data_IF_923371432022
#
_entry.id   IF_923371432022
#
_cell.length_a   1.000
_cell.length_b   1.000
_cell.length_c   1.000
_cell.angle_alpha   90.00
_cell.angle_beta   90.00
_cell.angle_gamma   90.00
#
_symmetry.space_group_name_H-M   'P 1'
#
loop_
_entity.id
_entity.type
_entity.pdbx_description
1 polymer ?
#
# COMPACT_ATOMS: atom_id res chain seq x y z
N UNK A 1 38.40 -25.18 -20.95
CA UNK A 1 39.42 -24.25 -20.07
C UNK A 1 38.31 -23.59 -19.37
N UNK A 2 38.34 -23.74 -17.92
CA UNK A 2 37.44 -23.24 -17.14
C UNK A 2 37.41 -22.06 -16.84
N UNK A 3 36.61 -20.76 -16.95
CA UNK A 3 36.18 -19.42 -16.93
C UNK A 3 35.85 -19.68 -15.55
N UNK A 4 36.76 -20.06 -14.28
CA UNK A 4 36.29 -19.62 -12.82
C UNK A 4 36.78 -18.05 -13.04
N UNK A 5 35.37 -17.23 -13.23
CA UNK A 5 34.80 -15.84 -12.89
C UNK A 5 35.28 -15.53 -11.05
N UNK A 6 36.02 -13.85 -11.27
CA UNK A 6 35.98 -13.87 -10.00
C UNK A 6 35.26 -13.93 -8.82
N UNK A 7 34.30 -13.86 -9.47
CA UNK A 7 32.97 -14.42 -8.57
C UNK A 7 32.85 -15.96 -7.91
N UNK A 8 32.96 -16.85 -9.06
CA UNK A 8 33.04 -18.37 -8.56
C UNK A 8 34.07 -18.32 -7.45
N UNK A 9 35.30 -17.76 -7.89
CA UNK A 9 36.10 -17.91 -6.47
C UNK A 9 36.42 -17.03 -5.26
N UNK A 10 35.54 -16.25 -5.50
CA UNK A 10 35.27 -15.98 -4.36
C UNK A 10 34.26 -16.40 -3.55
N UNK A 11 32.98 -16.60 -3.85
CA UNK A 11 32.38 -17.95 -3.30
C UNK A 11 32.74 -19.29 -2.75
N UNK A 12 33.93 -19.71 -3.75
CA UNK A 12 34.77 -20.81 -3.17
C UNK A 12 35.33 -20.64 -1.97
N UNK A 13 36.08 -19.49 -1.65
CA UNK A 13 36.60 -19.09 -0.68
C UNK A 13 35.68 -18.87 0.41
N UNK A 14 34.86 -18.20 0.25
CA UNK A 14 33.72 -18.09 1.39
C UNK A 14 33.38 -19.17 1.94
N UNK A 15 32.67 -19.92 1.26
CA UNK A 15 32.30 -21.52 1.17
C UNK A 15 33.64 -22.32 2.39
N UNK A 16 34.71 -22.37 1.98
CA UNK A 16 35.80 -23.12 2.32
C UNK A 16 35.90 -22.17 4.16
N UNK A 17 36.15 -20.88 4.09
CA UNK A 17 36.00 -20.66 5.25
C UNK A 17 35.25 -20.66 6.57
N UNK A 18 33.98 -20.81 5.74
CA UNK A 18 32.98 -21.46 6.71
C UNK A 18 32.80 -22.79 7.28
N UNK A 19 33.58 -23.73 6.19
CA UNK A 19 33.68 -24.99 6.25
C UNK A 19 35.09 -25.93 7.61
N UNK A 20 35.93 -24.40 7.34
CA UNK A 20 37.04 -24.53 8.11
C UNK A 20 36.76 -23.64 9.81
N UNK A 21 35.14 -23.48 9.70
CA UNK A 21 34.78 -22.71 11.45
C UNK A 21 34.91 -23.70 12.44
N UNK A 22 35.05 -23.57 13.82
CA UNK A 22 34.77 -24.29 14.81
C UNK A 22 33.43 -24.69 14.75
N UNK A 23 32.87 -26.00 14.66
CA UNK A 23 31.45 -26.41 14.84
C UNK A 23 30.83 -25.63 15.43
N UNK A 24 31.26 -25.02 16.67
CA UNK A 24 30.66 -24.28 17.17
C UNK A 24 29.90 -22.38 17.06
N UNK A 25 30.93 -21.81 15.86
CA UNK A 25 30.74 -20.50 15.66
C UNK A 25 30.21 -21.28 14.16
N UNK A 26 30.49 -22.01 13.43
CA UNK A 26 29.12 -22.66 12.24
C UNK A 26 27.51 -22.59 12.82
N UNK A 27 27.13 -23.38 13.69
CA UNK A 27 26.25 -23.34 14.06
C UNK A 27 25.49 -22.21 14.73
N UNK A 28 26.34 -21.32 15.19
CA UNK A 28 26.01 -20.09 15.87
C UNK A 28 25.91 -19.12 14.16
N UNK A 29 26.61 -18.84 13.30
CA UNK A 29 26.39 -18.30 12.14
C UNK A 29 25.14 -18.81 11.39
N UNK A 30 24.82 -20.18 11.05
CA UNK A 30 23.51 -20.75 10.73
C UNK A 30 22.67 -20.29 11.48
N UNK A 31 22.41 -20.36 13.01
CA UNK A 31 21.28 -20.57 13.58
C UNK A 31 20.75 -19.08 13.86
N UNK A 32 21.57 -18.48 14.45
CA UNK A 32 21.87 -16.95 14.55
C UNK A 32 21.66 -15.70 13.49
N UNK A 33 22.84 -16.39 12.81
CA UNK A 33 23.08 -15.70 11.63
C UNK A 33 22.12 -15.66 10.53
N UNK A 34 21.35 -16.72 10.15
CA UNK A 34 20.15 -16.88 9.07
C UNK A 34 18.86 -16.23 9.47
N UNK A 35 18.86 -17.02 11.00
CA UNK A 35 17.46 -16.49 12.08
C UNK A 35 17.25 -14.64 12.17
N UNK A 36 18.55 -14.01 12.27
CA UNK A 36 18.29 -12.94 12.28
C UNK A 36 18.15 -11.86 11.01
N UNK A 37 19.08 -12.71 10.03
CA UNK A 37 18.83 -11.55 8.62
C UNK A 37 17.75 -12.07 8.00
N UNK A 38 16.79 -13.29 8.26
CA UNK A 38 15.38 -13.24 7.69
C UNK A 38 14.38 -12.45 8.66
N UNK A 39 14.83 -12.49 9.73
CA UNK A 39 13.84 -11.41 10.56
C UNK A 39 14.14 -10.10 10.12
N UNK A 40 15.47 -9.66 9.90
CA UNK A 40 15.79 -8.32 9.43
C UNK A 40 15.13 -7.86 7.96
N UNK A 41 15.11 -8.85 7.02
CA UNK A 41 14.98 -8.92 5.55
C UNK A 41 13.18 -8.61 5.67
N UNK A 42 12.76 -9.55 6.56
CA UNK A 42 11.21 -9.83 7.09
C UNK A 42 10.45 -8.06 7.37
N UNK A 43 11.38 -7.47 8.26
CA UNK A 43 10.84 -6.67 8.67
C UNK A 43 11.00 -5.47 7.67
N UNK A 44 12.52 -5.23 7.23
CA UNK A 44 12.32 -4.40 6.34
C UNK A 44 11.63 -4.51 5.20
N UNK A 45 11.19 -5.87 4.43
CA UNK A 45 10.58 -5.77 3.34
C UNK A 45 9.08 -5.04 3.73
N UNK A 46 8.45 -5.55 5.37
CA UNK A 46 7.07 -5.55 5.89
C UNK A 46 7.17 -3.75 6.18
N UNK A 47 8.02 -3.25 6.77
CA UNK A 47 7.65 -1.40 7.12
C UNK A 47 8.13 -0.72 5.62
N UNK A 48 8.66 -1.45 4.41
CA UNK A 48 9.37 -0.86 3.34
C UNK A 48 7.34 -0.92 2.52
N UNK A 49 7.23 -1.81 2.91
CA UNK A 49 5.58 -2.28 1.87
C UNK A 49 4.68 -1.26 2.91
N UNK A 50 4.44 -1.36 3.82
CA UNK A 50 3.68 -0.58 4.81
C UNK A 50 3.69 1.01 4.07
N UNK A 51 4.87 1.60 4.37
CA UNK A 51 5.23 2.80 3.93
C UNK A 51 4.92 3.31 2.44
N UNK A 52 4.88 2.54 1.28
CA UNK A 52 4.47 2.22 0.33
C UNK A 52 3.12 2.51 0.31
N UNK A 53 2.35 1.61 0.77
CA UNK A 53 0.83 1.49 1.10
C UNK A 53 0.48 3.07 1.40
N UNK A 54 0.73 2.89 2.83
CA UNK A 54 0.83 4.52 3.50
C UNK A 54 0.74 5.52 2.24
N UNK A 55 1.78 5.93 1.29
CA UNK A 55 1.73 7.17 0.13
C UNK A 55 0.91 6.73 -0.90
N UNK A 56 0.95 5.88 -1.13
CA UNK A 56 -0.14 5.15 -2.46
C UNK A 56 -1.59 5.78 -1.99
N UNK A 57 -1.99 5.20 -0.40
CA UNK A 57 -2.83 5.15 -0.30
C UNK A 57 -3.85 6.64 -0.42
N UNK A 58 -3.67 7.74 -0.30
CA UNK A 58 -4.28 9.26 -0.34
C UNK A 58 -4.63 9.11 -1.53
N UNK A 59 -3.40 9.08 -3.05
CA UNK A 59 -3.66 9.12 -4.21
C UNK A 59 -4.53 8.24 -4.62
N UNK A 60 -4.93 7.05 -4.48
CA UNK A 60 -5.83 6.10 -4.82
C UNK A 60 -7.61 6.52 -4.57
N UNK A 61 -7.81 6.74 -3.08
CA UNK A 61 -8.60 7.16 -2.18
C UNK A 61 -9.19 8.43 -3.50
N UNK A 62 -8.23 9.49 -3.52
CA UNK A 62 -8.30 10.67 -3.79
C UNK A 62 -9.44 10.34 -5.71
N UNK A 63 -8.34 9.54 -6.61
CA UNK A 63 -8.60 9.31 -8.14
C UNK A 63 -10.14 9.15 -7.89
N UNK A 64 -10.27 7.91 -7.12
CA UNK A 64 -11.62 6.98 -7.11
C UNK A 64 -12.56 8.24 -6.62
N UNK A 65 -12.70 9.17 -5.64
CA UNK A 65 -13.55 9.75 -5.26
C UNK A 65 -13.59 11.02 -6.63
N UNK A 66 -12.89 11.20 -7.20
CA UNK A 66 -12.61 12.07 -8.29
C UNK A 66 -13.24 11.94 -9.74
N UNK A 67 -13.23 10.30 -9.37
CA UNK A 67 -14.30 9.52 -10.48
C UNK A 67 -15.65 9.13 -10.16
N UNK A 68 -15.73 9.50 -9.05
CA UNK A 68 -16.97 8.90 -8.24
C UNK A 68 -17.81 10.63 -8.81
N UNK A 69 -17.01 11.68 -8.30
CA UNK A 69 -18.27 13.01 -8.05
C UNK A 69 -17.69 13.31 -10.07
N UNK A 70 -17.34 12.89 -10.78
CA UNK A 70 -17.27 13.16 -11.84
C UNK A 70 -18.97 12.15 -12.28
N UNK A 71 -18.94 10.32 -12.16
CA UNK A 71 -19.99 10.04 -12.49
C UNK A 71 -21.35 10.29 -11.70
N UNK A 72 -21.25 11.16 -11.15
CA UNK A 72 -22.66 11.87 -10.79
C UNK A 72 -22.84 12.94 -11.15
N UNK A 73 -22.02 14.04 -12.09
CA UNK A 73 -22.01 14.93 -11.98
C UNK A 73 -22.04 15.58 -14.36
N UNK A 74 -21.53 14.25 -14.30
CA UNK A 74 -21.45 14.33 -16.44
C UNK A 74 -22.40 13.30 -16.83
N UNK A 75 -23.38 14.09 -17.27
CA UNK A 75 -24.04 12.80 -18.21
C UNK A 75 -23.32 11.63 -18.92
N UNK A 76 -23.87 10.61 -18.75
CA UNK A 76 -23.08 9.05 -19.66
C UNK A 76 -21.73 8.98 -19.22
N UNK A 77 -21.35 9.27 -18.11
CA UNK A 77 -20.23 8.85 -17.10
C UNK A 77 -20.05 7.59 -16.79
N UNK A 78 -19.33 6.71 -17.29
CA UNK A 78 -19.51 5.14 -16.77
C UNK A 78 -18.19 5.37 -15.62
N UNK A 79 -18.54 4.83 -14.74
CA UNK A 79 -17.42 4.47 -13.31
C UNK A 79 -16.39 3.37 -14.12
N UNK A 80 -15.42 3.71 -13.76
CA UNK A 80 -14.21 2.64 -14.08
C UNK A 80 -14.11 1.32 -13.20
N UNK A 81 -13.61 0.28 -14.24
CA UNK A 81 -13.30 -1.00 -13.25
C UNK A 81 -11.88 -0.54 -12.69
N UNK A 82 -11.52 -0.59 -11.03
CA UNK A 82 -10.68 -0.09 -10.97
C UNK A 82 -9.92 -1.38 -10.99
N UNK A 83 -10.17 -2.69 -10.54
CA UNK A 83 -9.62 -4.00 -10.32
C UNK A 83 -8.45 -4.24 -11.75
N UNK A 84 -9.62 -3.82 -12.64
CA UNK A 84 -8.58 -3.72 -13.90
C UNK A 84 -7.82 -2.58 -14.18
N UNK A 85 -7.91 -1.46 -14.07
CA UNK A 85 -6.73 -0.16 -13.78
C UNK A 85 -5.59 -0.55 -12.75
N UNK A 86 -6.14 -0.85 -11.93
CA UNK A 86 -4.96 -0.84 -10.70
C UNK A 86 -4.31 -2.53 -10.70
N UNK A 87 -4.03 -3.38 -11.75
CA UNK A 87 -4.28 -4.02 -11.42
C UNK A 87 -2.82 -5.05 -10.44
N UNK A 88 -1.37 -3.72 -10.67
CA UNK A 88 -0.31 -4.26 -9.76
C UNK A 88 -0.67 -3.96 -8.01
N UNK A 89 -2.15 -3.05 -7.88
CA UNK A 89 -2.25 -3.47 -6.58
C UNK A 89 -2.86 -4.16 -5.96
N UNK A 90 -2.77 -4.51 -5.01
CA UNK A 90 -3.23 -5.79 -3.92
C UNK A 90 -4.95 -5.83 -4.31
N UNK A 91 -6.20 -6.54 -3.87
CA UNK A 91 -7.12 -6.15 -4.30
C UNK A 91 -8.13 -5.70 -3.16
N UNK A 92 -7.10 -6.37 -1.56
CA UNK A 92 -7.88 -5.57 -0.69
C UNK A 92 -7.47 -4.06 -0.05
N UNK A 93 -6.14 -3.95 -0.94
CA UNK A 93 -5.61 -2.37 -0.16
C UNK A 93 -6.94 -1.47 -1.61
N UNK A 94 -7.05 -2.43 -2.70
CA UNK A 94 -8.29 -1.53 -3.97
C UNK A 94 -9.10 -1.65 -2.94
N UNK A 95 -9.71 -2.67 -2.56
CA UNK A 95 -11.50 -2.64 -1.58
C UNK A 95 -11.37 -1.40 -0.96
N UNK A 96 -10.51 -1.62 0.18
CA UNK A 96 -10.15 -0.69 1.42
C UNK A 96 -10.29 1.18 0.87
N UNK A 97 -9.87 1.36 -0.25
CA UNK A 97 -9.62 2.76 -0.85
C UNK A 97 -11.11 2.71 -1.36
N UNK A 98 -11.63 2.32 -2.08
CA UNK A 98 -12.78 1.98 -2.44
C UNK A 98 -14.05 2.58 -1.25
N UNK A 99 -13.74 1.70 -0.68
CA UNK A 99 -14.96 1.67 0.54
C UNK A 99 -14.22 3.38 1.12
N UNK A 100 -13.57 3.60 1.32
CA UNK A 100 -13.20 4.89 2.04
C UNK A 100 -13.41 5.98 1.28
N UNK A 101 -13.55 5.97 -0.44
CA UNK A 101 -13.65 7.19 -0.89
C UNK A 101 -14.94 6.66 -0.94
N UNK A 102 -16.10 5.80 -1.33
CA UNK A 102 -17.81 5.57 -0.98
C UNK A 102 -18.35 6.51 0.45
N UNK A 103 -17.04 6.08 1.45
CA UNK A 103 -17.94 6.86 2.40
C UNK A 103 -17.43 8.14 2.68
N UNK A 104 -16.32 8.77 2.34
CA UNK A 104 -16.14 9.97 2.38
C UNK A 104 -17.36 10.90 1.64
N UNK A 105 -17.41 10.56 0.26
CA UNK A 105 -18.76 10.84 -0.74
C UNK A 105 -19.79 10.97 0.44
N UNK A 106 -20.58 9.86 1.05
CA UNK A 106 -21.37 10.11 1.69
C UNK A 106 -21.37 10.50 2.58
N UNK A 107 -20.40 11.21 3.78
CA UNK A 107 -20.30 11.87 4.41
C UNK A 107 -20.30 13.51 3.90
N UNK A 108 -19.63 13.92 2.33
CA UNK A 108 -19.94 15.13 2.19
C UNK A 108 -21.36 15.55 1.48
N UNK A 109 -21.90 14.74 0.84
CA UNK A 109 -23.91 14.79 0.80
C UNK A 109 -24.43 14.72 2.21
N UNK A 110 -24.13 14.08 3.19
CA UNK A 110 -24.91 14.36 4.14
C UNK A 110 -24.97 15.95 5.02
N UNK A 111 -23.37 16.35 4.79
CA UNK A 111 -23.43 17.60 5.16
C UNK A 111 -23.60 18.70 4.48
N UNK A 112 -23.99 18.24 3.00
CA UNK A 112 -24.49 19.30 2.16
C UNK A 112 -25.32 19.50 2.26
N UNK A 113 -26.70 18.39 2.56
CA UNK A 113 -27.94 18.32 2.73
C UNK A 113 -28.24 18.71 3.86
N UNK A 114 -27.39 18.15 5.14
CA UNK A 114 -27.76 19.10 6.22
C UNK A 114 -27.77 20.99 6.37
N UNK A 115 -26.48 21.51 5.90
CA UNK A 115 -26.22 22.72 5.75
C UNK A 115 -27.54 23.65 4.94
N UNK A 116 -27.74 22.83 3.89
CA UNK A 116 -28.88 23.06 3.07
C UNK A 116 -30.19 23.56 3.76
N UNK A 117 -30.54 22.09 4.62
CA UNK A 117 -31.94 22.46 5.96
C UNK A 117 -31.71 23.26 6.40
N UNK A 118 -30.22 23.55 7.62
CA UNK A 118 -29.89 24.71 8.28
C UNK A 118 -30.04 26.55 7.57
N UNK A 119 -29.49 26.40 6.34
CA UNK A 119 -29.89 27.76 5.84
C UNK A 119 -31.16 27.43 5.60
N UNK A 120 -32.00 26.71 5.38
CA UNK A 120 -33.93 27.28 4.72
C UNK A 120 -34.02 27.38 6.06
N UNK A 121 -33.89 26.68 7.13
CA UNK A 121 -34.94 27.16 8.63
C UNK A 121 -34.37 27.97 9.03
N UNK A 122 -33.32 28.79 9.15
CA UNK A 122 -32.62 30.42 9.08
C UNK A 122 -33.46 31.10 8.60
N UNK A 123 -33.80 30.75 7.21
CA UNK A 123 -34.61 31.86 6.49
C UNK A 123 -36.34 31.89 7.13
N UNK A 124 -36.73 31.24 7.07
CA UNK A 124 -37.91 31.10 7.67
C UNK A 124 -38.45 31.97 9.02
N UNK A 125 -37.26 32.01 9.56
CA UNK A 125 -37.27 32.85 10.83
C UNK A 125 -36.85 34.65 11.07
N UNK A 126 -36.98 35.06 9.44
CA UNK A 126 -36.63 36.28 9.44
C UNK A 126 -37.98 37.16 8.06
N UNK A 127 -38.84 36.19 8.15
CA UNK A 127 -40.44 36.65 7.71
C UNK A 127 -41.49 37.09 9.14
N UNK A 128 -41.36 36.96 10.33
CA UNK A 128 -42.07 37.26 11.25
C UNK A 128 -41.88 38.81 11.66
#
# INVERSE_FOLDING_TARGET
MSNNNLETLCYKNIAQSITEMPELLQETLFDHGIISLKKSIKNDIENQTVNEIYDLMPSLVFNIIEDIITSMTVNGAIRKDYYTVYANISPRILRCAINTAELTIQCLEHRYIENAFIKNKNKKNYYL
#
